data_IF_863955037574
#
_entry.id   IF_863955037574
#
_cell.length_a   1.000
_cell.length_b   1.000
_cell.length_c   1.000
_cell.angle_alpha   90.00
_cell.angle_beta   90.00
_cell.angle_gamma   90.00
#
_symmetry.space_group_name_H-M   'P 1'
#
loop_
_entity.id
_entity.type
_entity.pdbx_description
1 polymer ?
#
# COMPACT_ATOMS: atom_id res chain seq x y z
N UNK A 1 -3.06 -49.00 -21.72
CA UNK A 1 -2.28 -50.23 -20.78
C UNK A 1 -2.05 -48.82 -19.47
N UNK A 2 -2.58 -48.98 -18.23
CA UNK A 2 -2.22 -50.25 -16.64
C UNK A 2 -1.39 -50.72 -16.09
N UNK A 3 -0.79 -50.22 -15.17
CA UNK A 3 0.03 -51.02 -14.00
C UNK A 3 -0.69 -49.70 -13.21
N UNK A 4 -1.09 -49.60 -11.55
CA UNK A 4 -1.90 -50.72 -10.69
C UNK A 4 0.27 -51.61 -10.00
N UNK A 5 0.82 -50.67 -8.96
CA UNK A 5 0.44 -51.42 -7.68
C UNK A 5 1.51 -50.24 -7.28
N UNK A 6 1.49 -49.35 -5.79
CA UNK A 6 0.99 -49.64 -4.75
C UNK A 6 2.15 -50.08 -4.02
N UNK A 7 2.44 -49.48 -2.67
CA UNK A 7 2.85 -50.03 -1.13
C UNK A 7 2.21 -49.26 -0.18
N UNK A 8 1.77 -48.80 0.72
CA UNK A 8 1.44 -48.38 2.14
C UNK A 8 1.34 -48.95 3.27
N UNK A 9 1.82 -47.61 4.75
CA UNK A 9 1.97 -48.49 5.85
C UNK A 9 1.51 -47.65 6.72
N UNK A 10 0.26 -47.63 7.16
CA UNK A 10 -0.54 -47.03 8.58
C UNK A 10 0.05 -47.11 9.89
N UNK A 11 0.84 -46.18 10.39
CA UNK A 11 0.36 -46.97 12.13
C UNK A 11 -0.73 -45.91 12.91
N UNK A 12 -1.22 -46.39 13.49
CA UNK A 12 -2.30 -46.17 14.45
C UNK A 12 -1.64 -47.14 15.31
N UNK A 13 -1.33 -46.06 16.33
CA UNK A 13 -1.30 -46.85 18.29
C UNK A 13 -2.99 -45.98 19.04
N UNK A 14 -3.09 -47.67 19.87
CA UNK A 14 -4.60 -46.94 21.01
C UNK A 14 -4.85 -45.47 21.54
N UNK A 15 -5.56 -45.47 21.62
CA UNK A 15 -5.80 -44.85 23.41
C UNK A 15 -6.02 -45.92 24.36
N UNK A 16 -6.04 -45.76 25.90
CA UNK A 16 -5.88 -46.01 27.11
C UNK A 16 -6.31 -45.34 28.27
N UNK A 17 -7.25 -45.60 28.77
CA UNK A 17 -8.04 -44.55 29.94
C UNK A 17 -8.48 -45.93 30.73
N UNK A 18 -8.19 -45.60 32.25
CA UNK A 18 -8.43 -46.45 33.29
C UNK A 18 -8.14 -45.31 34.81
N UNK A 19 -9.20 -45.30 35.38
CA UNK A 19 -9.74 -44.64 36.46
C UNK A 19 -10.32 -46.16 37.44
N UNK A 20 -10.09 -46.38 38.82
CA UNK A 20 -9.83 -45.44 40.16
C UNK A 20 -9.49 -46.26 41.06
N UNK A 21 -9.24 -44.95 41.89
CA UNK A 21 -9.47 -46.09 43.71
C UNK A 21 -8.96 -44.44 44.45
N UNK A 22 -9.62 -44.54 45.47
CA UNK A 22 -9.35 -43.49 46.75
C UNK A 22 -9.36 -44.06 48.15
N UNK A 23 -8.46 -43.40 49.24
CA UNK A 23 -8.10 -43.57 50.01
C UNK A 23 -6.78 -43.92 50.63
N UNK A 24 -6.20 -43.43 51.48
CA UNK A 24 -6.25 -42.55 52.55
C UNK A 24 -5.29 -42.62 53.88
N UNK A 25 -4.83 -41.76 54.72
CA UNK A 25 -5.72 -40.81 55.53
C UNK A 25 -4.37 -40.02 56.30
N UNK A 26 -4.53 -38.49 56.85
CA UNK A 26 -3.46 -38.02 57.20
C UNK A 26 -3.93 -36.76 58.19
N UNK A 27 -4.17 -36.45 59.33
CA UNK A 27 -4.19 -35.24 59.86
C UNK A 27 -3.26 -34.06 59.68
N UNK A 28 -3.26 -32.66 59.29
CA UNK A 28 -4.64 -31.85 59.93
C UNK A 28 -4.31 -30.12 60.38
N UNK A 29 -4.68 -29.34 59.15
CA UNK A 29 -4.92 -27.48 59.75
C UNK A 29 -5.89 -26.58 59.16
N UNK A 30 -6.64 -26.50 59.58
CA UNK A 30 -7.47 -25.04 58.95
C UNK A 30 -7.11 -23.73 58.60
N UNK A 31 -8.10 -23.19 58.16
CA UNK A 31 -8.41 -22.72 56.60
C UNK A 31 -7.66 -21.75 56.01
N UNK A 32 -7.35 -21.81 54.72
CA UNK A 32 -7.30 -20.38 54.14
C UNK A 32 -8.47 -20.86 52.80
N UNK A 33 -8.88 -19.77 52.50
CA UNK A 33 -9.85 -19.44 51.34
C UNK A 33 -9.42 -20.39 50.05
N UNK A 34 -9.84 -20.47 49.13
CA UNK A 34 -9.81 -21.37 47.76
C UNK A 34 -9.22 -20.63 47.00
N UNK A 35 -7.87 -20.69 46.72
CA UNK A 35 -7.45 -19.46 45.41
C UNK A 35 -8.10 -20.28 44.07
N UNK A 36 -9.58 -19.78 43.53
CA UNK A 36 -9.72 -19.70 42.62
C UNK A 36 -9.32 -20.11 40.86
N UNK A 37 -8.88 -21.72 40.78
CA UNK A 37 -8.62 -22.07 39.65
C UNK A 37 -9.44 -22.17 38.65
N UNK A 38 -10.23 -21.22 38.05
CA UNK A 38 -11.23 -20.74 37.52
C UNK A 38 -10.46 -21.68 36.05
N UNK A 39 -10.57 -23.37 35.72
CA UNK A 39 -10.78 -23.46 34.23
C UNK A 39 -11.28 -22.33 33.01
N UNK A 40 -10.61 -22.33 32.45
CA UNK A 40 -10.88 -20.95 30.80
C UNK A 40 -12.06 -21.60 30.51
N UNK A 41 -12.95 -20.70 30.75
CA UNK A 41 -14.57 -20.99 30.52
C UNK A 41 -14.55 -20.67 28.86
N UNK A 42 -14.39 -21.64 28.11
CA UNK A 42 -14.23 -21.39 27.03
C UNK A 42 -16.39 -22.17 26.67
N UNK A 43 -16.75 -21.21 27.05
CA UNK A 43 -18.38 -20.70 26.61
C UNK A 43 -18.30 -20.33 25.07
N UNK A 44 -18.58 -21.35 24.07
CA UNK A 44 -18.49 -20.72 22.99
C UNK A 44 -19.62 -19.73 22.80
N UNK A 45 -19.00 -18.53 22.57
CA UNK A 45 -20.10 -17.53 22.42
C UNK A 45 -21.36 -18.01 21.06
N UNK A 46 -22.28 -17.56 21.22
CA UNK A 46 -23.37 -17.50 20.41
C UNK A 46 -23.71 -16.01 20.26
N UNK A 47 -24.08 -16.23 18.99
CA UNK A 47 -24.70 -15.10 18.24
C UNK A 47 -23.81 -14.43 17.40
N UNK A 48 -24.07 -12.81 16.79
CA UNK A 48 -23.44 -12.52 15.50
C UNK A 48 -21.74 -12.27 15.47
N UNK A 49 -21.21 -11.68 16.60
CA UNK A 49 -19.87 -11.40 16.28
C UNK A 49 -19.06 -13.38 16.78
N UNK A 50 -19.42 -14.31 17.06
CA UNK A 50 -19.36 -15.74 16.93
C UNK A 50 -19.19 -16.18 15.99
N UNK A 51 -20.23 -15.70 15.00
CA UNK A 51 -20.60 -16.20 13.94
C UNK A 51 -19.50 -15.81 13.01
N UNK A 52 -19.39 -14.77 12.67
CA UNK A 52 -18.47 -13.77 12.25
C UNK A 52 -16.84 -14.49 12.61
N UNK A 53 -16.43 -14.91 13.84
CA UNK A 53 -15.55 -15.72 13.92
C UNK A 53 -15.13 -16.76 13.60
N UNK A 54 -16.21 -17.55 13.55
CA UNK A 54 -16.33 -19.02 12.91
C UNK A 54 -16.17 -18.85 11.33
N UNK A 55 -16.64 -17.94 10.77
CA UNK A 55 -15.88 -17.52 9.25
C UNK A 55 -14.74 -17.31 9.16
N UNK A 56 -14.51 -16.02 9.80
CA UNK A 56 -13.27 -15.34 9.46
C UNK A 56 -11.97 -16.63 9.77
N UNK A 57 -12.06 -17.05 11.04
CA UNK A 57 -10.86 -18.71 11.80
C UNK A 57 -11.12 -19.45 10.39
N UNK A 58 -11.84 -19.57 9.14
CA UNK A 58 -11.13 -20.54 7.93
C UNK A 58 -10.03 -20.21 7.36
N UNK A 59 -9.62 -18.72 7.14
CA UNK A 59 -8.65 -17.66 6.44
C UNK A 59 -7.56 -17.06 7.59
N UNK A 60 -7.61 -17.24 8.69
CA UNK A 60 -6.85 -15.98 9.69
C UNK A 60 -6.59 -16.77 10.88
N UNK A 61 -6.38 -16.70 12.46
CA UNK A 61 -6.19 -16.68 13.35
C UNK A 61 -7.35 -16.61 13.83
N UNK A 62 -7.66 -15.49 13.96
CA UNK A 62 -8.78 -14.85 14.86
C UNK A 62 -9.18 -15.09 16.27
N UNK A 63 -8.35 -15.52 17.18
CA UNK A 63 -8.74 -16.07 18.32
C UNK A 63 -8.89 -14.94 19.42
N UNK A 64 -9.02 -15.46 20.55
CA UNK A 64 -9.34 -15.02 21.92
C UNK A 64 -10.50 -13.19 21.62
N UNK A 65 -11.48 -13.42 21.04
CA UNK A 65 -12.48 -12.85 20.77
C UNK A 65 -12.85 -12.32 22.03
N UNK A 66 -12.86 -10.77 22.03
CA UNK A 66 -13.24 -9.83 23.12
C UNK A 66 -14.58 -9.38 22.14
N UNK A 67 -15.53 -8.93 23.02
CA UNK A 67 -16.96 -8.66 23.03
C UNK A 67 -17.36 -7.14 23.86
N UNK A 68 -16.41 -6.78 24.47
CA UNK A 68 -16.52 -5.73 24.85
C UNK A 68 -16.44 -4.27 24.04
N UNK A 69 -16.99 -3.75 24.14
CA UNK A 69 -16.52 -2.02 23.37
C UNK A 69 -15.69 -0.98 23.28
N UNK A 70 -14.65 -1.76 25.24
CA UNK A 70 -14.18 -1.28 25.69
C UNK A 70 -12.57 -2.10 25.86
N UNK A 71 -12.84 -2.96 25.27
CA UNK A 71 -11.68 -4.23 25.10
C UNK A 71 -10.60 -2.90 24.86
N UNK A 72 -9.73 -3.31 24.99
CA UNK A 72 -8.04 -2.38 24.85
C UNK A 72 -7.48 -2.29 23.30
N UNK A 73 -7.66 -3.56 22.28
CA UNK A 73 -7.74 -3.81 21.09
C UNK A 73 -8.50 -3.47 20.56
N UNK A 74 -9.70 -2.39 20.97
CA UNK A 74 -10.57 -1.73 19.60
C UNK A 74 -9.76 -1.05 19.05
N UNK A 75 -10.07 -0.24 17.73
CA UNK A 75 -9.40 0.99 17.17
C UNK A 75 -10.02 2.23 17.50
N UNK A 76 -9.53 3.15 18.39
CA UNK A 76 -9.92 4.45 18.76
C UNK A 76 -10.38 5.08 17.95
N UNK A 77 -9.96 5.28 16.86
CA UNK A 77 -10.38 6.22 15.55
C UNK A 77 -11.34 5.44 14.54
N UNK A 78 -10.87 5.66 13.68
CA UNK A 78 -11.68 5.19 12.27
C UNK A 78 -12.53 3.65 12.50
N UNK A 79 -13.20 3.19 13.40
CA UNK A 79 -14.09 2.35 13.41
C UNK A 79 -15.20 2.59 14.16
N UNK A 80 -17.01 2.26 13.79
CA UNK A 80 -18.11 2.66 14.13
C UNK A 80 -17.79 1.79 15.85
N UNK A 81 -18.98 2.48 16.29
CA UNK A 81 -19.73 2.58 18.15
C UNK A 81 -20.83 1.24 17.39
N UNK A 82 -21.42 0.55 18.83
CA UNK A 82 -22.77 0.55 19.03
C UNK A 82 -23.36 1.45 18.82
N UNK A 83 -24.77 1.60 17.83
CA UNK A 83 -25.39 2.46 17.72
C UNK A 83 -24.87 3.46 16.42
N UNK A 84 -24.09 3.58 15.53
CA UNK A 84 -23.34 4.50 14.61
C UNK A 84 -23.08 3.64 13.52
N UNK A 85 -23.90 3.91 12.28
CA UNK A 85 -24.28 3.27 10.90
C UNK A 85 -24.90 2.07 10.77
N UNK A 86 -26.08 1.66 11.88
CA UNK A 86 -26.81 0.39 12.37
C UNK A 86 -25.88 -0.64 12.79
N UNK A 87 -25.23 -0.74 13.29
CA UNK A 87 -24.28 -1.24 14.15
C UNK A 87 -24.64 -1.71 15.26
N UNK A 88 -24.94 -2.89 15.68
CA UNK A 88 -26.05 -3.34 16.81
C UNK A 88 -24.47 -4.18 17.93
N UNK A 89 -23.70 -5.56 17.57
CA UNK A 89 -22.66 -5.67 18.12
C UNK A 89 -20.73 -5.18 17.92
N UNK A 90 -19.89 -5.08 18.84
CA UNK A 90 -18.37 -4.98 18.17
C UNK A 90 -17.67 -5.90 18.57
N UNK A 91 -16.94 -5.98 18.60
CA UNK A 91 -15.81 -7.14 19.18
C UNK A 91 -14.47 -7.18 18.29
N UNK A 92 -13.56 -7.56 19.01
CA UNK A 92 -11.89 -7.74 18.50
C UNK A 92 -11.20 -9.32 18.59
N UNK A 93 -10.88 -9.51 17.70
CA UNK A 93 -10.01 -11.02 17.73
C UNK A 93 -8.59 -10.79 17.47
N UNK A 94 -7.63 -11.69 18.02
CA UNK A 94 -6.12 -11.85 17.69
C UNK A 94 -5.97 -12.74 16.27
N UNK A 95 -5.22 -11.85 15.22
CA UNK A 95 -4.54 -12.60 13.80
C UNK A 95 -3.23 -13.37 14.37
N UNK A 96 -2.75 -13.95 15.23
CA UNK A 96 -1.55 -14.44 15.50
C UNK A 96 -0.79 -15.14 14.48
N UNK A 97 -1.28 -15.47 13.16
CA UNK A 97 -0.50 -15.90 11.82
C UNK A 97 -0.43 -14.42 11.06
N UNK A 98 -1.38 -13.04 11.30
CA UNK A 98 -1.09 -12.10 10.14
C UNK A 98 -0.78 -10.99 11.09
N UNK A 99 -0.69 -11.25 12.52
CA UNK A 99 0.12 -10.40 13.52
C UNK A 99 -0.27 -8.61 13.29
N UNK A 100 -1.49 -9.05 13.76
CA UNK A 100 -2.39 -7.80 13.72
C UNK A 100 -3.95 -8.65 14.95
N UNK A 101 -4.86 -7.72 14.85
CA UNK A 101 -6.20 -7.86 15.60
C UNK A 101 -7.19 -7.55 14.71
N UNK A 102 -7.84 -7.76 14.55
CA UNK A 102 -9.26 -7.64 13.59
C UNK A 102 -10.16 -7.03 14.49
N UNK A 103 -10.82 -5.91 14.16
CA UNK A 103 -12.05 -5.62 14.71
C UNK A 103 -13.41 -5.78 13.99
N UNK A 104 -13.91 -6.17 14.50
CA UNK A 104 -15.91 -6.54 13.67
C UNK A 104 -16.69 -5.97 14.25
N UNK A 105 -17.63 -5.52 13.54
CA UNK A 105 -19.00 -4.70 13.77
C UNK A 105 -19.59 -5.33 12.96
N UNK A 106 -21.00 -5.83 13.78
CA UNK A 106 -21.99 -6.45 13.30
C UNK A 106 -23.15 -5.47 12.90
N UNK A 107 -23.69 -4.71 12.07
CA UNK A 107 -24.60 -4.00 11.38
C UNK A 107 -25.98 -4.80 11.18
N UNK A 108 -27.27 -4.30 11.77
CA UNK A 108 -28.86 -5.22 11.25
C UNK A 108 -28.77 -4.53 10.26
N UNK A 109 -28.17 -3.80 9.40
CA UNK A 109 -28.89 -3.13 8.14
C UNK A 109 -27.47 -2.66 7.60
N UNK A 110 -26.55 -3.40 6.42
CA UNK A 110 -25.56 -3.34 5.72
C UNK A 110 -25.47 -2.16 5.11
N UNK A 111 -26.96 -1.95 4.39
CA UNK A 111 -27.14 -0.47 3.31
C UNK A 111 -27.02 0.53 4.07
N UNK A 112 -27.60 0.92 5.67
CA UNK A 112 -27.13 1.79 6.44
C UNK A 112 -25.43 1.69 6.59
N UNK A 113 -24.96 0.62 7.01
CA UNK A 113 -23.50 0.47 7.33
C UNK A 113 -22.81 1.28 6.05
N UNK A 114 -22.80 1.01 4.89
CA UNK A 114 -22.02 1.33 3.82
C UNK A 114 -22.90 3.17 3.66
N UNK A 115 -23.69 3.46 3.38
CA UNK A 115 -24.49 4.82 3.53
C UNK A 115 -23.21 5.42 4.57
N UNK A 116 -22.90 4.97 5.74
CA UNK A 116 -22.76 5.84 7.13
C UNK A 116 -21.14 5.90 6.74
N UNK A 117 -20.68 4.97 6.12
CA UNK A 117 -19.06 4.87 5.84
C UNK A 117 -18.84 5.46 4.83
N UNK A 118 -19.51 5.26 3.83
CA UNK A 118 -19.86 6.75 2.88
C UNK A 118 -19.69 7.92 3.46
N UNK A 119 -20.66 8.39 3.91
CA UNK A 119 -20.89 9.58 4.48
C UNK A 119 -19.38 10.48 5.01
N UNK A 120 -18.81 9.25 5.85
CA UNK A 120 -17.57 9.42 6.47
C UNK A 120 -16.29 9.50 5.93
N UNK A 121 -16.42 8.85 4.43
CA UNK A 121 -15.43 9.08 3.44
C UNK A 121 -15.52 10.52 2.79
N UNK A 122 -16.87 10.86 2.74
CA UNK A 122 -16.90 12.41 2.27
C UNK A 122 -16.46 13.63 2.87
N UNK A 123 -16.72 13.51 4.07
CA UNK A 123 -16.47 14.25 5.43
C UNK A 123 -15.29 14.39 4.88
N UNK A 124 -14.42 13.12 5.49
CA UNK A 124 -12.76 13.53 5.77
C UNK A 124 -12.34 13.79 4.28
N UNK A 125 -12.81 13.78 3.13
CA UNK A 125 -12.57 14.32 2.05
C UNK A 125 -12.51 15.74 2.07
N UNK A 126 -13.72 16.18 2.46
CA UNK A 126 -13.99 17.60 2.30
C UNK A 126 -13.24 18.34 3.72
N UNK A 127 -12.97 17.85 4.60
CA UNK A 127 -12.18 18.29 5.57
C UNK A 127 -10.34 18.22 5.13
N UNK A 128 -9.83 17.98 3.74
CA UNK A 128 -9.17 17.71 3.42
C UNK A 128 -7.93 17.10 3.42
N UNK A 129 -8.75 15.56 3.95
CA UNK A 129 -8.28 14.50 3.95
C UNK A 129 -8.19 13.21 2.53
N UNK A 130 -8.09 14.09 1.22
CA UNK A 130 -8.62 13.94 -0.26
C UNK A 130 -8.21 12.40 -0.48
N UNK A 131 -7.16 11.71 -0.07
CA UNK A 131 -6.69 10.22 0.45
C UNK A 131 -7.44 9.40 0.76
N UNK A 132 -8.49 9.77 1.72
CA UNK A 132 -9.05 8.94 2.72
C UNK A 132 -9.78 7.85 2.04
N UNK A 133 -9.97 6.99 1.95
CA UNK A 133 -10.72 5.35 1.98
C UNK A 133 -9.90 5.25 0.49
N UNK A 134 -9.08 5.64 -0.04
CA UNK A 134 -8.33 4.69 -1.60
C UNK A 134 -7.82 3.54 -0.74
N UNK A 135 -6.83 3.67 0.33
CA UNK A 135 -6.08 2.14 0.93
C UNK A 135 -7.20 1.65 1.55
N UNK A 136 -8.60 1.78 1.54
CA UNK A 136 -9.70 0.94 2.62
C UNK A 136 -9.21 -0.38 2.90
N UNK A 137 -9.15 -0.59 4.47
CA UNK A 137 -8.91 -1.74 5.06
C UNK A 137 -10.15 -2.14 5.53
N UNK A 138 -11.48 -1.81 5.38
CA UNK A 138 -13.01 -2.26 5.34
C UNK A 138 -13.80 -3.31 4.52
N UNK A 139 -13.57 -4.56 5.30
CA UNK A 139 -13.66 -5.73 4.38
C UNK A 139 -15.47 -6.15 5.18
N UNK A 140 -16.15 -6.13 3.47
CA UNK A 140 -17.65 -6.34 4.23
C UNK A 140 -18.22 -8.08 3.99
N UNK A 141 -18.70 -8.33 4.63
CA UNK A 141 -18.96 -9.65 4.46
C UNK A 141 -20.12 -10.29 4.58
N UNK A 142 -21.17 -11.34 4.57
CA UNK A 142 -22.54 -11.86 4.91
C UNK A 142 -22.94 -11.60 6.58
N UNK A 143 -23.39 -10.16 6.67
CA UNK A 143 -24.09 -9.58 8.20
C UNK A 143 -22.97 -9.06 9.07
N UNK A 144 -21.47 -9.00 8.85
CA UNK A 144 -20.45 -8.55 9.34
C UNK A 144 -19.61 -7.86 8.75
N UNK A 145 -18.61 -7.19 9.35
CA UNK A 145 -17.76 -6.46 8.69
C UNK A 145 -16.57 -5.80 9.54
N UNK A 146 -15.26 -6.43 8.88
CA UNK A 146 -14.13 -6.49 9.37
C UNK A 146 -13.19 -5.57 9.02
N UNK A 147 -12.40 -4.82 9.95
CA UNK A 147 -11.17 -4.28 10.01
C UNK A 147 -9.61 -4.53 10.30
N UNK A 148 -8.75 -5.43 9.53
CA UNK A 148 -7.70 -5.96 10.11
C UNK A 148 -7.10 -4.63 10.35
N UNK A 149 -6.01 -5.12 10.55
CA UNK A 149 -5.11 -4.05 11.31
C UNK A 149 -3.28 -4.10 10.35
N UNK A 150 -3.47 -5.34 9.79
CA UNK A 150 -2.57 -5.75 8.90
C UNK A 150 -2.74 -6.30 7.53
N UNK A 151 -2.33 -5.93 6.46
CA UNK A 151 -2.55 -5.94 5.09
C UNK A 151 -2.65 -7.29 4.70
N UNK A 152 -1.37 -8.24 5.46
CA UNK A 152 -0.83 -9.43 5.46
C UNK A 152 -2.77 -10.53 5.84
N UNK A 153 -3.37 -9.70 7.04
CA UNK A 153 -4.79 -10.15 7.41
C UNK A 153 -5.87 -9.99 6.31
N UNK A 154 -6.08 -8.78 6.08
CA UNK A 154 -6.82 -8.36 4.73
C UNK A 154 -6.69 -8.86 3.44
N UNK A 155 -5.74 -9.33 3.13
CA UNK A 155 -5.10 -10.24 1.67
C UNK A 155 -5.33 -11.69 2.10
N UNK A 156 -5.38 -12.25 3.54
CA UNK A 156 -6.17 -14.00 4.01
C UNK A 156 -7.70 -13.83 3.62
N UNK A 157 -8.49 -12.72 4.71
CA UNK A 157 -9.51 -12.73 4.08
C UNK A 157 -10.10 -12.53 3.02
N UNK A 158 -9.87 -11.80 2.03
CA UNK A 158 -10.54 -11.62 0.92
C UNK A 158 -10.52 -12.73 -0.29
N UNK A 159 -9.49 -13.75 0.47
CA UNK A 159 -9.68 -15.40 -0.38
C UNK A 159 -11.24 -15.87 -0.25
N UNK A 160 -11.92 -15.11 0.77
CA UNK A 160 -13.12 -15.91 0.96
C UNK A 160 -14.42 -14.91 0.38
N UNK A 161 -15.63 -14.71 0.57
CA UNK A 161 -16.77 -14.01 0.11
C UNK A 161 -16.74 -12.54 0.75
N UNK A 162 -16.10 -11.99 1.47
CA UNK A 162 -15.61 -10.53 1.86
C UNK A 162 -14.80 -10.09 0.73
N UNK A 163 -15.55 -8.49 0.63
CA UNK A 163 -14.85 -7.71 -0.33
C UNK A 163 -14.52 -6.31 0.34
N UNK A 164 -13.25 -5.80 -0.39
CA UNK A 164 -13.09 -4.48 0.17
C UNK A 164 -14.27 -3.50 -0.02
N UNK A 165 -14.65 -2.67 1.11
CA UNK A 165 -15.84 -1.78 0.95
C UNK A 165 -15.02 -0.04 -0.13
N UNK A 166 -15.08 0.54 -0.98
CA UNK A 166 -14.48 1.42 -1.56
C UNK A 166 -15.35 2.58 -2.08
N UNK A 167 -14.72 3.92 -1.09
CA UNK A 167 -15.87 4.86 -1.02
C UNK A 167 -15.94 5.66 -1.75
N UNK A 168 -14.29 6.24 -1.66
CA UNK A 168 -13.26 7.25 -2.68
C UNK A 168 -13.93 7.60 -4.05
N UNK A 169 -14.22 8.57 -4.79
CA UNK A 169 -14.46 8.25 -5.93
C UNK A 169 -13.20 8.33 -6.99
N UNK A 170 -11.68 8.84 -6.12
CA UNK A 170 -10.70 8.14 -6.61
C UNK A 170 -10.01 6.81 -7.19
N UNK A 171 -10.90 6.11 -6.09
CA UNK A 171 -10.72 4.66 -5.95
C UNK A 171 -11.00 3.58 -7.27
N UNK A 172 -9.43 3.66 -8.02
CA UNK A 172 -10.03 2.67 -8.53
C UNK A 172 -8.91 0.85 -8.57
N UNK A 173 -10.19 0.31 -9.33
CA UNK A 173 -10.11 -1.41 -8.91
C UNK A 173 -9.30 -1.49 -10.35
N UNK A 174 -8.31 -2.54 -10.53
CA UNK A 174 -7.79 -2.84 -11.26
C UNK A 174 -8.72 -3.92 -12.23
N UNK A 175 -8.49 -4.08 -13.79
CA UNK A 175 -9.00 -4.85 -14.35
C UNK A 175 -8.44 -6.40 -13.63
N UNK A 176 -8.73 -7.82 -14.16
CA UNK A 176 -8.69 -8.81 -13.30
C UNK A 176 -8.94 -9.44 -11.89
N UNK A 177 -9.63 -7.79 -11.59
CA UNK A 177 -10.52 -8.32 -10.22
C UNK A 177 -11.94 -8.14 -10.03
N UNK A 178 -12.69 -9.17 -9.33
CA UNK A 178 -13.88 -8.97 -9.35
C UNK A 178 -14.29 -8.02 -8.59
N UNK A 179 -15.53 -7.05 -9.03
CA UNK A 179 -16.19 -6.00 -8.86
C UNK A 179 -17.89 -6.66 -8.73
N UNK A 180 -17.86 -6.34 -7.40
CA UNK A 180 -19.34 -6.24 -6.74
C UNK A 180 -19.99 -5.32 -6.84
N UNK A 181 -21.58 -5.90 -7.07
CA UNK A 181 -22.51 -4.15 -6.51
C UNK A 181 -22.66 -3.53 -5.03
N UNK A 182 -22.58 -2.53 -4.72
CA UNK A 182 -22.95 -2.23 -3.58
C UNK A 182 -24.62 -2.04 -3.00
N UNK A 183 -24.30 -1.52 -2.20
CA UNK A 183 -26.17 -1.28 -1.16
C UNK A 183 -26.59 -0.15 -1.47
N UNK A 184 -25.06 0.73 -1.95
CA UNK A 184 -24.81 2.35 -1.81
C UNK A 184 -24.55 2.69 -3.22
N UNK A 185 -25.07 3.86 -3.85
CA UNK A 185 -24.40 4.30 -4.98
C UNK A 185 -23.06 5.20 -4.62
N UNK A 186 -22.16 4.96 -5.51
CA UNK A 186 -20.70 5.85 -5.53
C UNK A 186 -20.33 5.29 -4.24
N UNK A 187 -19.99 3.79 -4.05
CA UNK A 187 -19.35 3.04 -3.22
C UNK A 187 -18.60 1.88 -4.31
N UNK A 188 -17.91 1.20 -3.85
CA UNK A 188 -18.01 -0.52 -4.80
C UNK A 188 -17.66 -1.43 -3.95
N UNK A 189 -17.86 -2.63 -3.91
CA UNK A 189 -17.21 -3.57 -3.32
C UNK A 189 -16.27 -4.64 -4.28
N UNK A 190 -15.18 -4.69 -3.77
CA UNK A 190 -14.27 -5.92 -4.56
C UNK A 190 -12.84 -6.77 -4.00
N UNK A 191 -12.58 -7.24 -4.49
CA UNK A 191 -11.46 -8.20 -4.35
C UNK A 191 -9.66 -7.74 -4.49
N UNK A 192 -9.87 -6.62 -4.99
CA UNK A 192 -8.95 -5.91 -4.77
C UNK A 192 -8.43 -5.15 -3.29
N UNK A 193 -7.61 -4.96 -2.81
CA UNK A 193 -7.25 -4.64 -1.66
C UNK A 193 -5.74 -3.47 -1.95
N UNK A 194 -6.11 -2.35 -2.01
CA UNK A 194 -5.01 -1.14 -2.10
C UNK A 194 -4.56 -1.18 -0.73
N UNK A 195 -3.15 -0.94 -0.29
CA UNK A 195 -2.18 -0.31 0.64
C UNK A 195 -1.19 0.10 0.94
N UNK A 196 -1.20 0.77 1.73
CA UNK A 196 0.05 2.30 1.83
C UNK A 196 1.47 1.59 1.97
N UNK A 197 1.43 1.03 2.57
CA UNK A 197 2.79 0.20 2.56
C UNK A 197 3.20 -1.02 1.31
N UNK A 198 2.28 -1.19 0.55
CA UNK A 198 1.97 -1.90 -0.48
C UNK A 198 2.20 -3.28 -0.19
N UNK A 199 1.99 -4.23 0.81
CA UNK A 199 1.95 -5.07 0.88
C UNK A 199 0.50 -5.54 0.78
N UNK A 200 -0.40 -5.00 0.05
CA UNK A 200 -1.98 -5.03 -0.54
C UNK A 200 -2.11 -6.47 -1.84
N UNK A 201 -3.02 -6.35 -3.04
CA UNK A 201 -2.94 -6.51 -3.71
C UNK A 201 -2.14 -6.54 -5.02
N UNK A 202 -1.39 -7.40 -5.67
CA UNK A 202 -0.63 -7.42 -6.98
C UNK A 202 -1.35 -6.61 -8.60
N UNK A 203 -0.66 -5.15 -8.37
CA UNK A 203 -1.79 -4.58 -9.66
C UNK A 203 -1.12 -5.45 -11.07
N UNK A 204 -2.25 -6.28 -11.62
CA UNK A 204 -1.98 -6.96 -13.10
C UNK A 204 -2.03 -6.55 -14.31
N UNK A 205 -2.44 -4.89 -13.99
CA UNK A 205 -3.48 -4.18 -15.48
C UNK A 205 -1.66 -3.79 -16.02
N UNK A 206 -1.79 -4.17 -17.02
CA UNK A 206 -0.79 -3.69 -18.33
C UNK A 206 -1.20 -2.54 -18.18
N UNK A 207 -0.47 -0.78 -18.11
CA UNK A 207 -1.56 0.01 -19.17
C UNK A 207 -2.13 0.09 -20.21
N UNK A 208 -2.66 0.49 -20.53
CA UNK A 208 -3.69 0.59 -21.86
C UNK A 208 -3.02 1.66 -22.34
N UNK A 209 -2.52 2.04 -23.43
CA UNK A 209 -2.11 3.24 -23.99
C UNK A 209 -3.75 4.14 -25.04
N UNK A 210 -3.66 5.29 -24.22
CA UNK A 210 -4.73 6.00 -23.78
C UNK A 210 -5.53 6.76 -25.38
N UNK A 211 -5.85 5.97 -26.35
CA UNK A 211 -6.56 5.79 -27.31
C UNK A 211 -7.98 6.80 -27.22
N UNK A 212 -8.17 6.82 -26.39
CA UNK A 212 -9.42 8.13 -25.61
C UNK A 212 -8.76 9.31 -25.40
N UNK A 213 -9.01 10.10 -26.60
CA UNK A 213 -8.47 11.81 -26.45
C UNK A 213 -9.50 12.32 -25.99
N UNK A 214 -8.76 13.42 -25.30
CA UNK A 214 -8.71 14.91 -24.75
C UNK A 214 -7.38 14.51 -23.44
N UNK A 215 -7.88 16.48 -23.86
CA UNK A 215 -6.20 17.09 -22.76
C UNK A 215 -6.39 16.34 -21.25
N UNK A 216 -5.14 15.79 -21.51
CA UNK A 216 -5.13 14.89 -19.53
C UNK A 216 -3.64 15.92 -19.06
N UNK A 217 -4.06 15.82 -17.35
CA UNK A 217 -2.91 16.81 -16.72
C UNK A 217 -1.74 15.94 -17.16
N UNK A 218 -0.82 16.92 -17.16
CA UNK A 218 0.51 16.68 -17.10
C UNK A 218 1.03 15.94 -18.59
N UNK A 219 0.31 15.92 -19.99
CA UNK A 219 0.21 15.18 -21.05
C UNK A 219 0.58 15.96 -22.16
N UNK A 220 1.14 16.18 -23.28
CA UNK A 220 1.62 17.19 -24.33
C UNK A 220 0.30 17.41 -24.97
N UNK A 221 0.17 18.40 -25.17
CA UNK A 221 -0.65 19.03 -25.86
C UNK A 221 -0.46 18.38 -27.36
N UNK A 222 0.38 18.35 -28.37
CA UNK A 222 0.78 17.71 -29.58
C UNK A 222 1.53 16.43 -28.97
N UNK A 223 1.82 15.43 -30.07
CA UNK A 223 2.73 14.80 -30.26
C UNK A 223 2.34 13.03 -29.94
N UNK A 224 3.74 12.51 -30.09
CA UNK A 224 3.44 10.96 -29.42
C UNK A 224 3.80 10.84 -28.13
N UNK A 225 2.84 9.82 -27.29
CA UNK A 225 3.25 9.86 -26.02
C UNK A 225 4.37 8.67 -25.74
N UNK A 226 5.02 8.47 -26.27
CA UNK A 226 6.25 7.99 -26.06
C UNK A 226 7.50 8.75 -25.48
N UNK A 227 7.99 7.77 -24.27
CA UNK A 227 8.99 8.32 -23.31
C UNK A 227 10.06 9.49 -23.86
N UNK A 228 10.49 10.15 -23.05
CA UNK A 228 11.43 11.19 -23.20
C UNK A 228 12.93 10.34 -23.76
N UNK A 229 13.42 10.88 -25.15
CA UNK A 229 14.98 10.08 -25.28
C UNK A 229 15.92 11.48 -25.28
N UNK A 230 17.49 11.48 -25.22
CA UNK A 230 18.18 12.35 -25.56
C UNK A 230 19.44 10.95 -25.98
N UNK A 231 19.88 11.22 -26.92
CA UNK A 231 21.82 10.64 -27.42
C UNK A 231 22.80 11.62 -26.57
N UNK A 232 22.43 12.29 -26.26
CA UNK A 232 23.85 12.77 -25.09
C UNK A 232 23.41 13.81 -23.87
N UNK A 233 23.99 13.83 -22.88
CA UNK A 233 23.68 15.09 -21.97
C UNK A 233 23.45 16.28 -22.41
N UNK A 234 23.89 16.88 -23.93
CA UNK A 234 24.13 17.51 -24.19
C UNK A 234 22.78 18.22 -25.21
N UNK A 235 22.18 16.88 -26.00
CA UNK A 235 20.84 17.04 -25.86
C UNK A 235 19.93 16.89 -24.89
N UNK A 236 20.22 16.34 -23.84
CA UNK A 236 19.56 16.51 -22.46
C UNK A 236 19.01 17.53 -21.94
N UNK A 237 20.39 18.24 -21.60
CA UNK A 237 20.06 19.68 -21.19
C UNK A 237 19.49 20.27 -22.10
N UNK A 238 19.58 20.05 -23.70
CA UNK A 238 18.60 21.41 -24.74
C UNK A 238 16.87 20.70 -24.58
N UNK A 239 16.56 19.67 -24.28
CA UNK A 239 15.57 19.05 -23.75
C UNK A 239 14.84 19.47 -23.04
N UNK A 240 15.18 19.50 -21.63
CA UNK A 240 14.82 20.02 -20.11
C UNK A 240 15.01 21.42 -19.85
N UNK A 241 15.75 22.44 -20.90
CA UNK A 241 15.97 23.79 -20.61
C UNK A 241 14.99 24.71 -20.04
N UNK A 242 13.99 24.61 -20.64
CA UNK A 242 12.83 25.53 -20.09
C UNK A 242 11.85 24.81 -18.62
N UNK A 243 12.38 23.76 -18.01
CA UNK A 243 11.85 23.41 -17.09
C UNK A 243 13.05 23.37 -16.01
N UNK A 244 14.17 23.12 -16.14
CA UNK A 244 15.17 23.67 -15.11
C UNK A 244 16.50 24.84 -15.76
N UNK A 245 17.19 25.33 -14.46
CA UNK A 245 17.83 26.38 -14.97
C UNK A 245 19.25 26.03 -15.51
N UNK A 246 18.83 25.04 -16.03
CA UNK A 246 20.28 24.41 -17.18
C UNK A 246 20.67 25.62 -18.00
N UNK A 247 20.31 26.72 -18.52
CA UNK A 247 20.76 27.65 -19.60
C UNK A 247 22.21 28.20 -18.49
N UNK A 248 21.62 28.91 -16.91
CA UNK A 248 22.66 29.74 -16.49
C UNK A 248 23.84 28.66 -15.70
N UNK A 249 23.04 27.24 -14.96
CA UNK A 249 23.76 27.23 -14.47
C UNK A 249 23.66 25.59 -14.32
N UNK A 250 24.97 25.09 -14.88
CA UNK A 250 25.29 23.43 -15.78
C UNK A 250 26.27 23.16 -15.43
N UNK A 251 27.03 21.75 -14.95
CA UNK A 251 28.19 21.64 -14.88
C UNK A 251 28.44 19.77 -15.25
N UNK A 252 29.11 19.12 -15.60
CA UNK A 252 29.66 17.73 -16.10
C UNK A 252 30.70 17.46 -14.91
N UNK A 253 31.39 18.60 -14.21
CA UNK A 253 32.41 18.65 -13.59
C UNK A 253 32.14 17.23 -11.93
N UNK A 254 33.06 16.67 -12.08
CA UNK A 254 32.44 15.14 -11.02
C UNK A 254 32.11 15.82 -9.69
N UNK A 255 32.76 17.18 -9.42
CA UNK A 255 33.09 17.21 -7.64
C UNK A 255 31.49 18.19 -8.04
N UNK A 256 31.39 19.30 -8.63
CA UNK A 256 29.85 19.88 -8.46
C UNK A 256 28.87 19.15 -8.62
N UNK A 257 28.74 17.77 -9.79
CA UNK A 257 27.73 16.94 -9.79
C UNK A 257 27.53 16.10 -8.43
N UNK A 258 28.48 16.13 -7.38
CA UNK A 258 28.53 15.44 -6.23
C UNK A 258 27.76 16.30 -5.22
N UNK A 259 27.75 17.14 -5.46
CA UNK A 259 27.08 18.20 -4.70
C UNK A 259 25.90 17.79 -4.08
N UNK A 260 25.52 18.02 -2.80
CA UNK A 260 23.90 17.54 -2.31
C UNK A 260 23.86 18.73 -1.14
N UNK A 261 22.04 18.69 -0.86
CA UNK A 261 21.65 19.89 0.21
C UNK A 261 21.10 19.15 0.81
N UNK A 262 20.81 19.32 2.51
CA UNK A 262 19.35 18.80 2.91
C UNK A 262 18.24 19.10 2.33
N UNK A 263 18.01 20.14 1.01
CA UNK A 263 17.06 20.36 0.80
C UNK A 263 17.01 19.38 -0.50
N UNK A 264 17.96 18.87 -1.05
CA UNK A 264 17.89 18.14 -2.39
C UNK A 264 19.53 17.10 -2.68
N UNK A 265 18.99 16.09 -1.68
CA UNK A 265 19.95 15.32 -2.07
C UNK A 265 19.48 14.23 -3.76
N UNK A 266 20.29 13.65 -4.21
CA UNK A 266 19.90 12.84 -5.19
C UNK A 266 19.06 11.27 -4.85
N UNK A 267 18.69 10.51 -5.34
CA UNK A 267 18.06 9.16 -5.11
C UNK A 267 19.24 8.03 -5.63
N UNK A 268 19.72 8.57 -6.83
CA UNK A 268 21.42 7.81 -7.44
C UNK A 268 22.15 8.37 -6.53
N UNK A 269 22.75 6.98 -5.78
CA UNK A 269 23.75 7.72 -4.42
C UNK A 269 25.13 6.67 -4.70
N UNK A 270 26.16 7.28 -4.83
CA UNK A 270 27.72 7.07 -4.80
C UNK A 270 27.97 6.76 -6.53
N UNK A 271 28.60 5.79 -6.71
CA UNK A 271 28.72 5.90 -8.65
C UNK A 271 28.13 5.79 -9.28
N UNK A 272 27.29 6.59 -10.34
CA UNK A 272 26.48 6.53 -11.01
C UNK A 272 26.67 4.87 -11.94
N UNK A 273 27.84 4.65 -12.31
CA UNK A 273 27.80 3.76 -13.07
C UNK A 273 27.25 2.43 -12.10
N UNK A 274 27.29 2.40 -11.34
CA UNK A 274 26.49 1.10 -10.18
C UNK A 274 25.32 1.48 -10.36
N UNK A 275 24.62 2.05 -10.77
CA UNK A 275 23.02 2.40 -11.13
C UNK A 275 22.94 2.30 -12.62
N UNK A 276 24.19 1.80 -13.22
CA UNK A 276 24.04 1.83 -15.41
C UNK A 276 23.93 3.10 -16.23
N UNK A 277 23.93 4.34 -15.16
CA UNK A 277 24.27 5.89 -15.92
C UNK A 277 25.49 5.71 -16.50
N UNK A 278 25.39 5.91 -17.74
CA UNK A 278 26.73 6.62 -18.79
C UNK A 278 26.97 7.59 -18.53
N UNK A 279 26.48 8.71 -18.14
CA UNK A 279 27.12 10.24 -18.23
C UNK A 279 25.98 10.89 -17.38
N UNK A 280 26.60 11.86 -16.20
CA UNK A 280 25.96 12.57 -15.17
C UNK A 280 26.18 14.08 -15.48
N UNK A 281 25.07 14.92 -15.24
CA UNK A 281 25.25 16.01 -15.35
C UNK A 281 24.44 16.88 -13.99
N UNK A 282 25.13 18.17 -13.60
CA UNK A 282 23.83 19.17 -12.58
C UNK A 282 23.39 19.81 -13.07
N UNK A 283 22.33 20.53 -12.92
CA UNK A 283 21.71 21.71 -13.16
C UNK A 283 21.30 22.56 -12.20
N UNK A 284 21.65 23.62 -11.77
CA UNK A 284 20.98 24.65 -11.03
C UNK A 284 22.55 24.80 -10.06
N UNK A 285 22.50 25.68 -8.78
CA UNK A 285 23.91 26.47 -7.83
C UNK A 285 24.16 25.44 -6.86
N UNK A 286 25.26 25.06 -7.06
CA UNK A 286 25.49 24.03 -6.31
C UNK A 286 26.36 25.11 -5.36
N UNK A 287 25.91 23.98 -3.37
CA UNK A 287 26.28 25.05 -2.86
C UNK A 287 28.08 25.13 -2.71
N UNK A 288 28.00 26.83 -2.29
CA UNK A 288 29.20 27.39 -2.17
C UNK A 288 29.37 27.95 -0.53
N UNK A 289 29.64 29.66 -0.67
CA UNK A 289 29.47 30.21 0.34
C UNK A 289 28.08 30.35 0.81
N UNK A 290 27.46 30.01 0.40
CA UNK A 290 25.45 29.90 0.16
C UNK A 290 25.03 28.36 -0.13
N UNK A 291 23.81 28.55 0.89
CA UNK A 291 22.95 26.98 0.39
C UNK A 291 22.73 27.06 -0.98
N UNK A 292 22.92 25.48 -1.59
CA UNK A 292 22.25 25.01 -2.83
C UNK A 292 20.95 25.70 -3.34
N UNK A 293 20.30 25.44 -4.58
CA UNK A 293 19.59 26.13 -5.08
C UNK A 293 19.14 25.80 -6.90
N UNK A 294 17.85 25.25 -6.62
CA UNK A 294 17.01 24.19 -7.52
C UNK A 294 18.35 23.13 -8.12
N UNK A 295 18.69 22.52 -7.26
CA UNK A 295 19.97 21.17 -8.12
C UNK A 295 18.75 20.06 -8.52
N UNK A 296 19.17 20.20 -9.68
CA UNK A 296 18.63 18.96 -10.20
C UNK A 296 19.62 17.80 -11.44
N UNK A 297 19.49 16.90 -11.39
CA UNK A 297 20.27 15.94 -11.96
C UNK A 297 19.68 15.50 -13.29
N UNK A 298 20.67 15.01 -14.63
CA UNK A 298 20.47 14.96 -15.49
C UNK A 298 21.53 13.35 -16.14
N UNK A 299 20.98 12.46 -16.32
CA UNK A 299 21.36 10.76 -16.63
C UNK A 299 21.19 10.82 -17.93
N UNK A 300 22.12 10.46 -18.76
CA UNK A 300 22.22 9.14 -19.90
C UNK A 300 21.94 8.10 -19.32
N UNK A 301 21.61 6.70 -19.39
CA UNK A 301 21.48 5.68 -19.16
C UNK A 301 21.25 4.46 -20.06
N UNK A 302 22.43 4.31 -20.29
CA UNK A 302 22.66 2.59 -20.79
C UNK A 302 22.31 1.30 -20.23
N UNK A 303 21.55 1.19 -18.94
CA UNK A 303 21.07 0.20 -18.03
C UNK A 303 19.43 0.76 -17.40
N UNK A 304 18.84 0.58 -18.32
CA UNK A 304 17.81 1.37 -17.50
C UNK A 304 17.07 0.17 -16.21
N UNK A 305 17.14 -0.85 -16.49
CA UNK A 305 16.63 -1.98 -15.91
C UNK A 305 17.01 -1.90 -14.29
N UNK A 306 18.79 -1.66 -14.92
CA UNK A 306 19.61 -1.03 -13.01
C UNK A 306 19.22 -0.52 -12.68
N UNK A 307 19.07 1.00 -13.25
CA UNK A 307 18.60 2.08 -12.78
C UNK A 307 17.52 2.03 -11.85
N UNK A 308 16.30 1.60 -12.13
CA UNK A 308 15.29 1.44 -11.70
C UNK A 308 15.32 0.54 -10.70
N UNK A 309 15.74 -0.98 -10.99
CA UNK A 309 16.15 -1.81 -10.14
C UNK A 309 16.72 -1.24 -8.55
N UNK A 310 17.59 -0.01 -8.51
CA UNK A 310 18.34 0.45 -7.53
C UNK A 310 17.34 1.36 -6.92
N UNK A 311 16.82 1.91 -7.52
CA UNK A 311 15.93 3.05 -7.38
C UNK A 311 14.95 2.52 -6.39
N UNK A 312 14.12 1.11 -6.80
CA UNK A 312 13.22 0.38 -6.49
C UNK A 312 14.21 -0.16 -4.92
N UNK A 313 15.14 -0.46 -4.87
CA UNK A 313 15.69 -0.44 -3.22
C UNK A 313 15.96 0.28 -2.55
N UNK A 314 16.27 1.40 -3.01
CA UNK A 314 16.60 2.89 -2.32
C UNK A 314 15.25 3.33 -1.56
N UNK A 315 13.71 3.27 -2.35
CA UNK A 315 12.83 3.30 -1.93
C UNK A 315 12.21 2.67 -0.90
N UNK A 316 12.37 1.17 -1.01
CA UNK A 316 12.24 0.13 0.11
C UNK A 316 13.01 0.39 0.84
N UNK A 317 14.16 1.23 0.77
CA UNK A 317 15.14 0.99 2.05
C UNK A 317 14.10 2.77 2.81
N UNK A 318 13.68 3.62 2.58
CA UNK A 318 13.06 4.81 3.06
C UNK A 318 12.10 4.29 3.35
N UNK A 319 10.64 3.52 3.13
CA UNK A 319 9.66 2.62 3.27
C UNK A 319 9.53 2.14 5.19
N UNK A 320 10.98 1.76 5.08
CA UNK A 320 10.64 0.96 6.10
C UNK A 320 11.41 1.75 7.47
N UNK A 321 11.69 3.03 7.51
CA UNK A 321 11.62 3.90 8.38
C UNK A 321 10.89 4.22 8.84
N UNK A 322 9.40 4.86 8.54
CA UNK A 322 8.38 5.49 9.27
C UNK A 322 7.13 5.09 8.04
N UNK A 323 7.44 4.41 6.67
CA UNK A 323 6.75 4.07 5.67
C UNK A 323 6.63 5.14 4.56
N UNK A 324 7.43 6.11 4.44
CA UNK A 324 7.45 6.83 4.01
C UNK A 324 8.67 7.46 2.63
N UNK A 325 8.59 7.86 1.41
CA UNK A 325 9.61 7.83 1.06
C UNK A 325 10.19 9.30 1.74
N UNK A 326 11.25 9.58 1.97
CA UNK A 326 12.12 10.95 2.02
C UNK A 326 12.17 12.09 1.49
N UNK A 327 11.30 12.81 1.90
CA UNK A 327 11.04 14.08 1.23
C UNK A 327 12.55 15.46 0.87
N UNK A 328 13.28 14.53 1.36
CA UNK A 328 14.82 14.99 1.04
C UNK A 328 15.06 14.71 -0.46
N UNK A 329 14.73 14.04 -0.79
CA UNK A 329 15.29 12.57 -1.70
C UNK A 329 14.38 13.34 -2.98
N UNK A 330 15.03 13.78 -4.10
CA UNK A 330 14.93 14.21 -5.53
C UNK A 330 14.01 12.91 -6.56
N UNK A 331 12.85 13.28 -6.26
CA UNK A 331 11.94 12.25 -7.42
C UNK A 331 12.73 12.12 -8.98
N UNK A 332 13.20 10.88 -8.81
CA UNK A 332 13.74 9.91 -10.34
C UNK A 332 12.58 10.05 -11.49
N UNK A 333 12.26 10.85 -12.25
CA UNK A 333 11.76 10.87 -13.37
C UNK A 333 12.53 10.29 -14.53
N UNK A 334 11.93 9.31 -15.40
CA UNK A 334 12.35 8.62 -16.53
C UNK A 334 12.00 8.22 -17.73
N UNK A 335 12.58 8.32 -18.65
CA UNK A 335 12.85 8.36 -19.95
C UNK A 335 12.57 7.07 -20.81
N UNK A 336 12.76 7.38 -21.72
CA UNK A 336 13.28 6.04 -22.54
C UNK A 336 14.54 5.36 -22.27
N UNK A 337 15.52 6.23 -22.37
CA UNK A 337 17.21 6.01 -22.29
C UNK A 337 17.97 6.76 -21.33
N UNK A 338 17.09 7.95 -20.82
CA UNK A 338 17.45 9.24 -19.80
C UNK A 338 16.87 8.89 -18.40
N UNK A 339 17.08 9.93 -17.35
CA UNK A 339 16.36 10.05 -16.24
C UNK A 339 16.60 11.37 -15.94
N UNK A 340 15.95 12.07 -15.02
CA UNK A 340 16.10 13.57 -14.54
C UNK A 340 15.87 13.14 -12.98
N UNK A 341 16.67 14.07 -12.02
CA UNK A 341 16.20 13.89 -10.39
C UNK A 341 15.87 14.99 -10.22
N UNK A 342 14.86 15.41 -9.49
CA UNK A 342 14.76 16.87 -8.98
C UNK A 342 13.55 16.97 -8.20
N UNK A 343 13.91 17.84 -7.09
CA UNK A 343 12.87 18.44 -5.95
C UNK A 343 11.50 19.37 -5.98
N UNK A 344 12.42 19.97 -7.12
CA UNK A 344 10.92 21.14 -7.69
C UNK A 344 9.91 20.59 -8.28
N UNK A 345 8.87 21.21 -7.79
CA UNK A 345 7.27 20.26 -8.01
C UNK A 345 7.25 21.21 -9.49
N UNK A 346 7.36 22.42 -9.74
CA UNK A 346 7.27 23.16 -10.80
C UNK A 346 8.04 22.62 -12.15
N UNK A 347 9.33 21.92 -11.77
CA UNK A 347 10.63 21.83 -12.69
C UNK A 347 9.80 20.35 -13.25
N UNK A 348 9.14 19.70 -12.16
CA UNK A 348 8.68 17.90 -12.48
C UNK A 348 7.51 18.49 -13.31
N UNK A 349 6.57 19.30 -12.96
CA UNK A 349 4.98 19.60 -14.17
C UNK A 349 5.60 19.95 -15.47
N UNK A 350 7.08 20.61 -15.38
CA UNK A 350 7.73 20.69 -16.94
C UNK A 350 7.78 19.81 -17.68
N UNK A 351 8.61 18.34 -16.96
CA UNK A 351 9.10 17.26 -17.65
C UNK A 351 8.21 16.35 -17.65
N UNK A 352 7.07 16.38 -17.39
CA UNK A 352 5.83 15.71 -17.39
C UNK A 352 5.12 16.15 -18.34
N UNK A 353 4.97 17.33 -18.73
CA UNK A 353 5.19 17.98 -20.04
C UNK A 353 6.14 17.43 -21.59
N UNK A 354 7.37 17.18 -20.74
CA UNK A 354 8.38 16.78 -21.86
C UNK A 354 8.70 15.14 -21.96
N UNK A 355 7.31 14.49 -21.68
CA UNK A 355 7.18 12.85 -21.40
C UNK A 355 8.43 12.01 -20.83
N UNK A 356 9.03 12.54 -19.39
CA UNK A 356 9.50 11.68 -18.52
C UNK A 356 8.15 11.63 -17.56
N UNK A 357 8.59 10.43 -17.10
CA UNK A 357 7.85 10.33 -15.64
C UNK A 357 8.27 9.81 -14.43
N UNK A 358 7.46 10.03 -13.54
CA UNK A 358 8.26 9.41 -11.87
C UNK A 358 8.59 8.09 -11.76
N UNK A 359 9.50 7.49 -11.45
CA UNK A 359 9.30 6.09 -10.93
C UNK A 359 8.84 5.85 -9.44
N UNK A 360 7.75 5.38 -9.86
CA UNK A 360 6.78 5.12 -8.49
C UNK A 360 7.02 3.47 -8.04
N UNK A 361 7.92 3.30 -6.92
CA UNK A 361 7.57 1.55 -6.47
C UNK A 361 7.72 1.49 -5.08
N UNK A 362 6.71 2.91 -4.74
CA UNK A 362 5.64 2.51 -3.13
C UNK A 362 4.72 1.20 -3.99
N UNK A 363 4.53 -0.12 -3.24
CA UNK A 363 3.53 -1.36 -3.51
C UNK A 363 2.40 -0.80 -3.91
N UNK A 364 1.65 -1.84 -4.90
CA UNK A 364 0.33 -1.38 -4.39
C UNK A 364 -0.29 0.33 -5.10
N UNK A 365 0.83 0.84 -5.16
CA UNK A 365 -0.16 2.13 -5.90
C UNK A 365 -0.33 2.44 -7.36
N UNK A 366 -1.28 2.84 -7.33
CA UNK A 366 -1.86 3.67 -8.23
C UNK A 366 -2.17 4.93 -8.78
N UNK A 367 -1.79 5.04 -9.80
CA UNK A 367 -2.84 7.07 -10.72
C UNK A 367 -4.33 6.67 -10.76
N UNK A 368 -4.71 8.49 -10.09
CA UNK A 368 -6.10 8.28 -10.04
C UNK A 368 -6.69 8.60 -11.77
N UNK A 369 -7.97 8.11 -12.22
CA UNK A 369 -8.30 8.93 -13.77
C UNK A 369 -8.15 9.66 -14.11
N UNK A 370 -7.19 9.99 -15.33
CA UNK A 370 -6.91 11.34 -16.15
C UNK A 370 -5.53 11.33 -16.21
N UNK A 371 -4.75 10.68 -15.12
CA UNK A 371 -3.01 10.63 -15.32
C UNK A 371 -2.83 9.30 -16.20
N UNK A 372 -1.49 9.62 -16.62
CA UNK A 372 -0.36 8.61 -17.10
C UNK A 372 0.09 7.80 -16.09
N UNK A 373 -0.37 6.34 -16.47
CA UNK A 373 0.30 5.29 -15.59
C UNK A 373 0.84 4.83 -16.50
N UNK A 374 2.42 3.80 -16.21
CA UNK A 374 2.95 3.18 -17.67
C UNK A 374 3.38 2.15 -16.17
N UNK A 375 4.28 0.80 -17.27
CA UNK A 375 4.50 -0.35 -16.74
C UNK A 375 6.36 0.42 -17.01
N UNK A 376 7.03 -0.16 -15.15
CA UNK A 376 8.67 0.08 -15.38
C UNK A 376 9.18 -1.31 -16.30
N UNK A 377 10.27 -0.74 -16.37
CA UNK A 377 11.34 -2.03 -16.48
C UNK A 377 11.37 -3.10 -15.55
N UNK A 378 11.04 -3.21 -14.04
CA UNK A 378 10.94 -3.50 -12.77
C UNK A 378 9.38 -3.65 -12.40
N UNK A 379 9.73 -5.35 -11.91
CA UNK A 379 8.11 -5.43 -11.33
C UNK A 379 8.05 -5.01 -10.15
N UNK A 380 6.90 -4.58 -9.90
CA UNK A 380 6.20 -3.72 -8.60
C UNK A 380 6.46 -2.20 -8.35
N UNK A 381 6.86 -1.54 -9.59
CA UNK A 381 6.83 -0.74 -10.01
C UNK A 381 6.38 0.04 -11.24
N UNK A 382 6.20 1.36 -10.99
CA UNK A 382 5.49 1.80 -12.17
C UNK A 382 5.91 3.46 -12.45
N UNK A 383 5.82 4.20 -13.52
CA UNK A 383 6.03 5.14 -14.47
C UNK A 383 4.57 5.85 -14.41
N UNK A 384 4.79 7.62 -13.88
CA UNK A 384 3.46 8.10 -13.51
C UNK A 384 3.74 9.29 -13.48
N UNK A 385 2.35 10.19 -13.83
CA UNK A 385 2.71 11.87 -13.84
C UNK A 385 1.79 12.37 -12.39
N UNK A 386 1.28 11.22 -11.89
CA UNK A 386 0.85 11.91 -10.57
C UNK A 386 1.58 11.50 -9.29
N UNK A 387 1.80 12.44 -8.65
CA UNK A 387 2.01 13.00 -7.35
C UNK A 387 1.19 13.01 -5.98
N UNK A 388 1.56 12.28 -5.03
CA UNK A 388 0.15 11.75 -4.01
C UNK A 388 0.12 13.12 -3.12
N UNK A 389 1.40 13.84 -2.96
CA UNK A 389 1.31 14.94 -2.21
C UNK A 389 1.41 16.71 -2.91
N UNK A 390 1.36 16.30 -4.54
CA UNK A 390 1.33 17.74 -5.32
C UNK A 390 0.54 17.01 -6.48
N UNK A 391 -0.63 16.96 -6.61
CA UNK A 391 -1.63 16.34 -7.65
C UNK A 391 -1.42 17.44 -8.72
N UNK A 392 -1.53 17.53 -9.83
CA UNK A 392 -1.51 18.12 -11.25
C UNK A 392 -2.69 18.39 -11.04
N UNK A 393 -3.20 19.90 -10.88
CA UNK A 393 -4.57 20.28 -11.05
C UNK A 393 -4.49 20.82 -12.98
#
# INVERSE_FOLDING_TARGET
MRIKRILATTAALTCLAALPACKGDGQAAPPGAPASSAAPAGAAAEGALAEAQRYMRQFTGCEDLGTKPDDPRMPRGDFPKIGQWSVTEVGVCRDGGGQGDIAIAVPKDMKAFQAGYKQYVMDRISGGDGAYGLFSNVLVGKGFVAFPTSSKTAMALLRSDMRVLVCNPGGRVPEGYKREKPLVEGCGLTDFFAAEDGSGSPNFETPQDPAGGGEKLGQPKTGSLGLARAGSIAELRKLVGNSLDCEKHFSTDPEAVAIESIDYQPAVKGNALDWGITDRALCGQPAGAQRAVNLSWLDTVGDMKKLQTRAKAAQQADLKDDGKLKATVSMLLVGENIAVETNSPSARFGLYQLQFLYLNCVPGFSAPSGYRLEKAQVEGCVLTNYEPEHPVR
#
